data_IF_586401074750
#
_entry.id   IF_586401074750
#
_cell.length_a   1.000
_cell.length_b   1.000
_cell.length_c   1.000
_cell.angle_alpha   90.00
_cell.angle_beta   90.00
_cell.angle_gamma   90.00
#
_symmetry.space_group_name_H-M   'P 1'
#
loop_
_entity.id
_entity.type
_entity.pdbx_description
1 polymer ?
#
# COMPACT_ATOMS: atom_id res chain seq x y z
N UNK A 1 -38.76 8.36 -9.45
CA UNK A 1 -37.48 8.47 -10.05
C UNK A 1 -36.24 9.27 -9.35
N UNK A 2 -35.55 8.60 -8.01
CA UNK A 2 -34.08 9.39 -7.30
C UNK A 2 -33.15 9.44 -9.14
N UNK A 3 -32.81 10.77 -9.14
CA UNK A 3 -31.74 10.94 -9.87
C UNK A 3 -30.43 10.21 -9.33
N UNK A 4 -29.63 9.64 -10.24
CA UNK A 4 -28.12 9.16 -10.11
C UNK A 4 -27.47 10.37 -9.35
N UNK A 5 -26.79 9.94 -8.54
CA UNK A 5 -25.64 11.22 -7.92
C UNK A 5 -24.62 11.77 -8.91
N UNK A 6 -23.81 12.56 -9.20
CA UNK A 6 -22.86 12.63 -9.51
C UNK A 6 -22.06 11.90 -9.15
N UNK A 7 -21.49 11.50 -8.20
CA UNK A 7 -20.46 10.38 -8.61
C UNK A 7 -20.52 8.98 -8.83
N UNK A 8 -22.02 8.80 -8.93
CA UNK A 8 -22.57 7.54 -9.85
C UNK A 8 -22.33 7.54 -11.13
N UNK A 9 -22.77 9.04 -12.27
CA UNK A 9 -21.89 9.16 -13.35
C UNK A 9 -20.86 9.19 -13.16
N UNK A 10 -20.20 9.59 -12.29
CA UNK A 10 -18.29 9.59 -12.57
C UNK A 10 -18.25 8.27 -12.81
N UNK A 11 -18.67 7.27 -11.80
CA UNK A 11 -18.20 5.51 -12.12
C UNK A 11 -18.96 5.18 -13.29
N UNK A 12 -19.86 5.63 -13.70
CA UNK A 12 -20.25 5.18 -14.82
C UNK A 12 -18.96 5.66 -15.92
N UNK A 13 -18.95 6.67 -16.45
CA UNK A 13 -18.20 7.36 -17.15
C UNK A 13 -16.47 6.20 -17.07
N UNK A 14 -16.54 6.53 -15.86
CA UNK A 14 -14.94 5.94 -15.44
C UNK A 14 -15.20 4.50 -15.91
N UNK A 15 -16.43 3.68 -15.94
CA UNK A 15 -15.86 2.30 -16.46
C UNK A 15 -16.37 2.00 -17.96
N UNK A 16 -16.89 3.09 -18.34
CA UNK A 16 -16.85 3.45 -19.80
C UNK A 16 -15.49 3.42 -20.66
N UNK A 17 -14.53 4.42 -19.96
CA UNK A 17 -13.53 4.56 -20.40
C UNK A 17 -12.44 3.54 -19.53
N UNK A 18 -13.10 3.04 -18.97
CA UNK A 18 -12.09 1.45 -18.81
C UNK A 18 -12.42 0.45 -20.06
N UNK A 19 -13.45 0.04 -20.35
CA UNK A 19 -13.78 -1.04 -21.25
C UNK A 19 -13.42 -0.36 -22.79
N UNK A 20 -13.39 1.39 -22.99
CA UNK A 20 -12.92 1.66 -24.18
C UNK A 20 -11.58 1.13 -24.43
N UNK A 21 -10.47 2.20 -23.03
CA UNK A 21 -9.00 1.72 -22.79
C UNK A 21 -8.82 0.00 -23.21
N UNK A 22 -9.39 -0.82 -22.76
CA UNK A 22 -9.48 -2.47 -23.04
C UNK A 22 -9.30 -2.59 -24.27
N UNK A 23 -10.97 -2.22 -24.94
CA UNK A 23 -10.58 -2.37 -26.30
C UNK A 23 -9.39 -2.30 -26.88
N UNK A 24 -8.74 -0.78 -26.96
CA UNK A 24 -8.37 -0.42 -27.78
C UNK A 24 -6.54 -0.86 -27.84
N UNK A 25 -5.98 -0.87 -26.50
CA UNK A 25 -5.19 -2.07 -26.03
C UNK A 25 -5.06 -3.25 -26.33
N UNK A 26 -6.34 -3.87 -26.32
CA UNK A 26 -6.71 -5.37 -27.19
C UNK A 26 -6.40 -5.56 -28.81
N UNK A 27 -6.84 -4.03 -29.39
CA UNK A 27 -5.98 -4.21 -31.05
C UNK A 27 -4.72 -3.72 -30.74
N UNK A 28 -4.44 -2.63 -29.98
CA UNK A 28 -3.21 -2.80 -30.41
C UNK A 28 -2.15 -3.80 -29.86
N UNK A 29 -2.68 -4.69 -28.63
CA UNK A 29 -1.74 -6.01 -28.52
C UNK A 29 -1.59 -6.91 -29.94
N UNK A 30 -2.52 -6.53 -30.79
CA UNK A 30 -3.06 -7.78 -32.04
C UNK A 30 -1.74 -6.63 -33.31
N UNK A 31 -1.45 -5.47 -33.19
CA UNK A 31 -0.29 -5.29 -33.82
C UNK A 31 1.11 -5.04 -33.23
N UNK A 32 1.01 -5.31 -32.03
CA UNK A 32 2.34 -5.04 -31.53
C UNK A 32 3.26 -6.39 -31.17
N UNK A 33 4.58 -6.30 -31.42
CA UNK A 33 5.50 -7.46 -31.38
C UNK A 33 4.87 -8.73 -29.76
N UNK A 34 5.31 -9.78 -30.08
CA UNK A 34 4.80 -10.71 -29.16
C UNK A 34 5.01 -10.29 -27.43
N UNK A 35 6.43 -9.63 -27.50
CA UNK A 35 7.46 -9.39 -26.18
C UNK A 35 6.32 -8.27 -25.36
N UNK A 36 6.15 -7.10 -26.49
CA UNK A 36 5.02 -5.89 -26.34
C UNK A 36 3.55 -6.36 -25.65
N UNK A 37 3.16 -7.28 -26.75
CA UNK A 37 1.77 -7.76 -25.96
C UNK A 37 1.40 -8.42 -24.84
N UNK A 38 2.63 -9.38 -24.65
CA UNK A 38 2.54 -10.18 -23.18
C UNK A 38 2.64 -9.38 -21.99
N UNK A 39 3.17 -7.95 -21.74
CA UNK A 39 2.94 -6.82 -20.99
C UNK A 39 2.02 -6.36 -21.13
N UNK A 40 1.35 -6.16 -22.02
CA UNK A 40 -0.21 -5.23 -22.01
C UNK A 40 -1.42 -6.28 -21.64
N UNK A 41 -1.29 -7.40 -22.12
CA UNK A 41 -2.06 -8.47 -21.68
C UNK A 41 -2.71 -8.70 -20.18
N UNK A 42 -1.88 -8.42 -19.20
CA UNK A 42 -2.08 -8.16 -17.62
C UNK A 42 -2.89 -7.13 -17.20
N UNK A 43 -2.56 -6.03 -17.92
CA UNK A 43 -3.31 -5.17 -17.36
C UNK A 43 -4.53 -4.24 -18.48
N UNK A 44 -4.94 -5.32 -19.41
CA UNK A 44 -5.91 -5.17 -20.47
C UNK A 44 -7.19 -6.31 -19.75
N UNK A 45 -6.56 -6.85 -18.73
CA UNK A 45 -7.51 -7.45 -18.01
C UNK A 45 -7.84 -7.21 -16.64
N UNK A 46 -7.26 -6.76 -15.96
CA UNK A 46 -7.40 -5.38 -15.18
C UNK A 46 -8.07 -4.53 -15.44
N UNK A 47 -7.95 -4.04 -16.83
CA UNK A 47 -8.87 -3.17 -17.08
C UNK A 47 -10.38 -3.53 -17.33
N UNK A 48 -10.63 -4.85 -17.91
CA UNK A 48 -11.80 -5.51 -17.94
C UNK A 48 -12.34 -5.52 -16.33
N UNK A 49 -11.85 -6.20 -16.01
CA UNK A 49 -12.13 -6.40 -14.55
C UNK A 49 -12.43 -5.24 -13.68
N UNK A 50 -12.17 -3.98 -13.39
CA UNK A 50 -12.46 -2.59 -13.14
C UNK A 50 -13.73 -2.30 -13.79
N UNK A 51 -13.74 -2.15 -15.34
CA UNK A 51 -15.07 -2.41 -16.20
C UNK A 51 -16.26 -3.19 -15.60
N UNK A 52 -15.97 -4.20 -15.00
CA UNK A 52 -17.27 -5.19 -14.68
C UNK A 52 -17.37 -5.51 -13.72
N UNK A 53 -17.99 -4.20 -12.96
CA UNK A 53 -18.47 -3.86 -11.66
C UNK A 53 -20.27 -3.92 -11.93
N UNK A 54 -20.68 -4.61 -11.02
CA UNK A 54 -22.13 -4.82 -10.57
C UNK A 54 -22.50 -3.05 -10.45
N UNK A 55 -23.96 -2.79 -11.07
CA UNK A 55 -24.64 -1.84 -10.58
C UNK A 55 -24.98 -1.39 -9.08
N UNK A 56 -25.05 -2.78 -7.87
CA UNK A 56 -24.79 -2.17 -6.59
C UNK A 56 -23.69 -1.98 -6.16
N UNK A 57 -22.67 -1.90 -6.77
CA UNK A 57 -21.30 -1.82 -6.27
C UNK A 57 -20.95 -0.53 -7.14
N UNK A 58 -21.88 0.06 -7.94
CA UNK A 58 -21.74 1.66 -8.53
C UNK A 58 -22.61 2.12 -7.50
N UNK A 59 -23.46 1.69 -7.10
CA UNK A 59 -24.24 2.46 -6.13
C UNK A 59 -24.05 2.76 -5.06
N UNK A 60 -23.47 1.89 -4.26
CA UNK A 60 -23.37 1.77 -3.05
C UNK A 60 -21.75 2.04 -2.49
N UNK A 61 -21.04 2.03 -3.71
CA UNK A 61 -18.94 2.60 -3.50
C UNK A 61 -18.64 3.37 -4.79
N UNK A 62 -19.51 4.20 -5.39
CA UNK A 62 -18.96 4.98 -6.76
C UNK A 62 -17.64 5.38 -6.22
N UNK A 63 -17.48 5.85 -5.23
CA UNK A 63 -16.15 6.53 -5.13
C UNK A 63 -14.88 5.49 -5.43
N UNK A 64 -15.37 4.32 -4.80
CA UNK A 64 -14.05 2.95 -4.94
C UNK A 64 -14.04 2.76 -6.26
N UNK A 65 -15.73 2.60 -6.93
CA UNK A 65 -15.60 2.00 -8.58
C UNK A 65 -14.42 3.20 -9.61
N UNK A 66 -14.81 4.15 -9.05
CA UNK A 66 -14.35 5.60 -10.10
C UNK A 66 -12.94 4.97 -9.89
N UNK A 67 -11.88 5.21 -8.43
CA UNK A 67 -10.47 5.33 -8.26
C UNK A 67 -9.85 3.69 -8.98
N UNK A 68 -10.78 2.69 -8.89
CA UNK A 68 -9.84 1.51 -9.63
C UNK A 68 -10.10 1.75 -10.71
N UNK A 69 -11.08 2.19 -11.77
CA UNK A 69 -11.13 2.29 -13.31
C UNK A 69 -10.30 3.08 -13.33
N UNK A 70 -10.06 3.95 -12.91
CA UNK A 70 -9.02 5.46 -13.63
C UNK A 70 -7.46 4.82 -13.18
N UNK A 71 -7.36 4.07 -12.25
CA UNK A 71 -6.02 3.75 -11.82
C UNK A 71 -5.83 2.28 -12.83
N UNK A 72 -6.52 1.90 -13.19
CA UNK A 72 -6.37 0.60 -14.20
C UNK A 72 -6.36 1.00 -15.58
N UNK A 73 -6.88 1.84 -15.76
CA UNK A 73 -6.71 3.00 -17.40
C UNK A 73 -5.54 3.73 -17.40
N UNK A 74 -5.16 4.83 -16.17
CA UNK A 74 -3.64 5.09 -16.02
C UNK A 74 -2.71 4.18 -16.34
N UNK A 75 -2.48 2.84 -15.70
CA UNK A 75 -1.64 2.32 -15.77
C UNK A 75 -1.35 1.39 -17.52
N UNK A 76 -2.61 1.00 -17.78
CA UNK A 76 -3.09 0.51 -19.26
C UNK A 76 -2.70 1.77 -20.31
N UNK A 77 -2.95 2.74 -19.96
CA UNK A 77 -2.69 3.87 -20.96
C UNK A 77 -0.58 4.37 -20.68
N UNK A 78 -0.17 4.31 -19.76
CA UNK A 78 1.34 4.41 -19.11
C UNK A 78 2.15 3.28 -19.87
N UNK A 79 1.66 2.21 -19.53
CA UNK A 79 2.20 0.74 -20.42
C UNK A 79 1.92 1.10 -22.21
N UNK A 80 1.03 1.54 -22.67
CA UNK A 80 0.44 1.79 -23.87
C UNK A 80 1.73 2.51 -24.22
N UNK A 81 1.45 3.71 -23.65
CA UNK A 81 2.51 5.16 -23.92
C UNK A 81 4.40 4.50 -24.31
N UNK A 82 4.94 4.07 -23.25
CA UNK A 82 5.92 3.51 -22.90
C UNK A 82 5.98 2.10 -23.99
N UNK A 83 4.91 1.62 -24.50
CA UNK A 83 5.42 0.51 -25.78
C UNK A 83 5.21 1.15 -27.29
N UNK A 84 4.43 2.34 -27.45
CA UNK A 84 4.71 3.34 -28.67
C UNK A 84 5.85 4.02 -28.82
N UNK A 85 6.34 4.53 -27.45
CA UNK A 85 7.04 5.72 -28.17
C UNK A 85 8.73 4.83 -28.78
N UNK A 86 8.81 5.76 -29.44
CA UNK A 86 10.26 5.38 -30.05
C UNK A 86 11.72 4.95 -29.14
N UNK A 87 11.81 3.85 -29.33
CA UNK A 87 13.20 2.86 -28.77
C UNK A 87 14.45 4.30 -29.17
N UNK A 88 14.57 4.91 -28.49
CA UNK A 88 15.97 5.67 -27.87
C UNK A 88 16.16 4.87 -26.41
N UNK A 89 17.02 4.14 -25.85
CA UNK A 89 16.89 3.31 -25.08
C UNK A 89 16.67 1.86 -24.72
N UNK A 90 17.00 1.13 -25.41
CA UNK A 90 17.07 0.10 -24.76
C UNK A 90 18.07 -0.34 -23.45
N UNK A 91 17.35 -1.63 -22.59
CA UNK A 91 18.12 -1.97 -21.61
C UNK A 91 17.29 -1.60 -20.03
N UNK A 92 16.13 -2.50 -19.77
CA UNK A 92 16.01 -3.57 -18.56
C UNK A 92 15.72 -5.09 -18.86
N UNK A 93 17.13 -5.49 -19.04
CA UNK A 93 17.28 -6.98 -18.98
C UNK A 93 16.80 -7.34 -17.36
N UNK A 94 15.65 -7.94 -17.18
CA UNK A 94 16.08 -8.47 -15.87
C UNK A 94 15.31 -9.96 -16.41
N UNK A 95 16.31 -11.43 -17.01
CA UNK A 95 16.05 -11.96 -16.76
C UNK A 95 17.03 -12.37 -14.95
N UNK A 96 16.29 -13.33 -14.26
CA UNK A 96 17.05 -14.06 -13.98
C UNK A 96 16.54 -15.09 -12.71
N UNK A 97 15.48 -15.81 -12.80
CA UNK A 97 15.42 -16.24 -11.67
C UNK A 97 16.37 -17.80 -11.44
N UNK A 98 16.93 -18.58 -10.46
CA UNK A 98 16.52 -19.68 -10.38
C UNK A 98 16.27 -20.37 -8.59
N UNK A 99 15.49 -21.11 -8.99
CA UNK A 99 14.78 -22.06 -7.93
C UNK A 99 16.36 -22.49 -7.19
N UNK A 100 16.20 -22.61 -5.64
CA UNK A 100 16.94 -23.60 -4.96
C UNK A 100 16.71 -23.93 -3.42
N UNK A 101 15.58 -24.40 -3.06
CA UNK A 101 15.58 -24.46 -1.61
C UNK A 101 16.16 -25.71 -1.00
N UNK A 102 16.38 -26.64 -0.48
CA UNK A 102 15.59 -27.04 0.82
C UNK A 102 16.37 -26.75 2.31
N UNK A 103 15.92 -26.92 3.36
CA UNK A 103 15.69 -27.76 4.72
C UNK A 103 17.06 -27.52 5.88
N UNK A 104 16.76 -27.26 7.20
CA UNK A 104 16.78 -27.99 8.56
C UNK A 104 16.41 -27.01 9.18
N UNK A 105 15.15 -27.67 10.11
CA UNK A 105 15.05 -28.51 11.29
C UNK A 105 16.07 -28.63 11.96
N UNK A 106 15.67 -28.31 13.34
CA UNK A 106 15.48 -28.58 14.78
C UNK A 106 15.23 -27.10 16.19
N UNK A 107 14.36 -27.37 16.82
CA UNK A 107 13.43 -28.21 17.49
C UNK A 107 14.20 -27.93 18.94
N UNK A 108 13.25 -27.83 20.49
CA UNK A 108 13.07 -27.97 21.44
C UNK A 108 13.53 -26.40 22.17
N UNK A 109 12.41 -26.06 22.78
CA UNK A 109 12.00 -26.61 23.95
C UNK A 109 12.37 -25.94 25.12
N UNK A 110 12.21 -25.22 26.42
CA UNK A 110 11.80 -25.40 27.37
C UNK A 110 11.66 -24.31 28.04
N UNK A 111 10.08 -24.14 28.51
CA UNK A 111 9.55 -24.23 29.86
C UNK A 111 10.63 -23.97 31.28
N UNK A 112 9.82 -22.98 32.02
CA UNK A 112 9.65 -22.64 33.71
C UNK A 112 9.48 -21.32 33.95
N UNK A 113 8.30 -20.73 34.17
CA UNK A 113 7.22 -21.69 35.32
C UNK A 113 7.23 -20.31 36.33
N UNK A 114 6.77 -19.88 37.10
CA UNK A 114 6.22 -19.03 38.55
C UNK A 114 6.84 -17.54 38.17
N UNK A 115 6.37 -16.44 39.30
CA UNK A 115 5.65 -16.27 40.13
C UNK A 115 5.13 -15.11 39.88
N UNK A 116 3.46 -14.69 39.98
CA UNK A 116 3.19 -14.73 40.90
C UNK A 116 3.84 -12.95 41.80
N UNK A 117 2.90 -12.15 41.80
CA UNK A 117 2.51 -11.22 42.84
C UNK A 117 1.44 -9.87 42.17
N UNK A 118 0.04 -10.02 42.20
CA UNK A 118 -0.49 -9.10 42.66
C UNK A 118 -0.19 -8.20 43.53
N UNK A 119 -0.36 -6.91 44.52
CA UNK A 119 -1.51 -6.83 44.70
C UNK A 119 -1.64 -5.18 44.12
N UNK A 120 -3.67 -5.06 43.91
CA UNK A 120 -4.51 -4.07 44.85
C UNK A 120 -3.82 -3.22 45.37
N UNK A 121 -4.41 -1.74 44.41
CA UNK A 121 -5.35 -1.00 45.29
C UNK A 121 -5.12 0.36 44.79
N UNK A 122 -5.95 1.06 44.14
CA UNK A 122 -7.18 1.54 44.57
C UNK A 122 -7.78 2.82 43.50
N UNK A 123 -8.87 3.01 43.00
CA UNK A 123 -10.07 3.56 42.34
C UNK A 123 -9.52 5.35 43.17
N UNK A 124 -9.39 6.34 42.20
CA UNK A 124 -10.32 7.74 42.60
C UNK A 124 -10.03 8.42 41.18
N UNK A 125 -11.37 8.27 40.55
CA UNK A 125 -11.16 10.01 39.51
C UNK A 125 -11.46 10.82 40.89
N UNK A 126 -11.35 11.69 40.35
CA UNK A 126 -11.98 13.26 39.60
C UNK A 126 -11.22 14.53 39.47
N UNK A 127 -11.38 15.01 37.73
CA UNK A 127 -11.87 16.30 37.96
C UNK A 127 -10.40 17.64 38.07
N UNK A 128 -9.76 17.70 37.50
CA UNK A 128 -9.81 19.75 36.68
C UNK A 128 -9.07 19.90 35.77
N UNK A 129 -9.47 20.96 34.95
CA UNK A 129 -8.39 21.44 33.98
C UNK A 129 -8.24 23.00 34.40
N UNK A 130 -7.50 23.67 34.27
CA UNK A 130 -6.87 24.48 33.29
C UNK A 130 -5.45 24.61 32.69
N UNK A 131 -5.06 24.69 31.65
CA UNK A 131 -4.17 25.47 30.59
C UNK A 131 -4.09 26.68 31.54
N UNK A 132 -2.42 27.15 31.73
CA UNK A 132 -1.46 27.63 30.48
C UNK A 132 -0.39 27.71 30.71
N UNK A 133 0.64 27.53 29.49
CA UNK A 133 1.88 28.20 29.24
C UNK A 133 2.97 27.87 29.44
N UNK A 134 4.07 27.58 28.39
CA UNK A 134 5.46 27.85 28.62
C UNK A 134 6.52 26.59 29.70
N UNK A 135 6.80 25.63 29.52
CA UNK A 135 7.86 24.90 29.79
C UNK A 135 8.57 24.55 28.59
N UNK A 136 9.59 24.45 28.02
CA UNK A 136 10.03 23.95 27.50
C UNK A 136 10.53 23.05 27.63
N UNK A 137 9.92 21.66 26.62
CA UNK A 137 9.84 20.48 26.51
C UNK A 137 11.50 20.14 26.65
N UNK A 138 12.10 20.27 27.16
CA UNK A 138 13.75 19.13 27.23
C UNK A 138 12.67 17.77 26.70
N UNK A 139 12.27 17.81 25.40
CA UNK A 139 11.99 17.00 24.88
C UNK A 139 12.94 15.41 24.93
N UNK A 140 13.06 14.58 25.90
CA UNK A 140 13.91 13.93 26.02
C UNK A 140 13.72 12.94 24.15
N UNK A 141 14.47 12.73 23.46
CA UNK A 141 14.69 12.09 22.34
C UNK A 141 13.70 10.58 22.31
N UNK A 142 13.41 10.44 23.18
CA UNK A 142 12.21 9.11 23.43
C UNK A 142 10.81 9.76 22.98
N UNK A 143 10.63 10.84 23.74
CA UNK A 143 9.10 11.66 23.38
C UNK A 143 8.82 11.90 21.96
N UNK A 144 9.62 12.34 21.40
CA UNK A 144 9.98 13.04 19.75
C UNK A 144 9.90 11.73 18.98
N UNK A 145 10.30 10.61 19.42
CA UNK A 145 10.26 9.59 18.75
C UNK A 145 8.83 8.71 18.63
N UNK A 146 8.24 8.82 20.02
CA UNK A 146 7.05 8.55 20.28
C UNK A 146 5.78 8.97 19.42
N UNK A 147 5.82 10.61 19.26
CA UNK A 147 4.62 11.12 18.42
C UNK A 147 5.31 10.75 17.01
N UNK A 148 6.27 10.24 16.05
CA UNK A 148 6.47 10.02 14.72
C UNK A 148 5.58 9.29 14.39
N UNK A 149 5.77 8.96 13.04
CA UNK A 149 4.38 7.66 12.61
C UNK A 149 5.81 6.34 12.44
N UNK A 150 4.97 5.24 11.69
CA UNK A 150 6.13 4.29 11.77
C UNK A 150 6.66 4.28 10.44
N UNK A 151 5.83 5.17 9.55
CA UNK A 151 6.64 5.36 8.28
C UNK A 151 8.26 6.22 8.32
N UNK A 152 8.00 7.45 9.06
CA UNK A 152 8.80 8.21 9.41
C UNK A 152 10.15 7.75 10.60
N UNK A 153 9.47 6.38 11.64
CA UNK A 153 10.50 5.96 11.88
C UNK A 153 11.16 4.87 11.55
N UNK A 154 11.07 4.47 10.11
CA UNK A 154 11.39 3.28 9.54
C UNK A 154 12.28 4.11 8.21
N UNK A 155 12.13 5.53 8.30
CA UNK A 155 12.98 5.90 7.23
C UNK A 155 14.27 6.47 8.09
N UNK A 156 13.88 7.10 9.22
CA UNK A 156 15.27 7.25 10.44
C UNK A 156 15.95 5.97 10.34
N UNK A 157 14.96 4.90 10.65
CA UNK A 157 16.24 3.80 10.67
C UNK A 157 16.96 3.40 9.08
N UNK A 158 16.75 3.69 8.24
CA UNK A 158 17.40 3.49 7.01
C UNK A 158 18.50 4.91 7.03
N UNK A 159 18.21 6.07 7.33
CA UNK A 159 19.16 7.16 7.46
C UNK A 159 20.51 6.94 8.22
N UNK A 160 19.22 6.13 9.19
CA UNK A 160 20.62 6.00 10.42
C UNK A 160 21.71 4.34 10.35
N UNK A 161 21.42 3.96 8.96
CA UNK A 161 21.85 2.24 8.46
C UNK A 161 21.44 1.34 9.05
N UNK A 162 20.45 1.49 9.89
CA UNK A 162 20.10 0.04 10.53
C UNK A 162 19.26 -1.01 9.12
N UNK A 163 19.47 -2.33 9.47
CA UNK A 163 18.55 -3.43 8.78
C UNK A 163 17.87 -4.26 9.09
N UNK A 164 17.01 -4.45 8.69
CA UNK A 164 15.70 -5.57 9.12
C UNK A 164 14.39 -4.92 10.00
N UNK A 165 14.69 -3.51 9.71
CA UNK A 165 13.84 -2.63 10.98
C UNK A 165 12.23 -2.90 10.15
N UNK A 166 12.11 -3.07 8.75
CA UNK A 166 11.02 -3.49 8.16
C UNK A 166 9.90 -4.00 8.88
N UNK A 167 10.07 -5.28 9.36
CA UNK A 167 9.69 -5.94 10.39
C UNK A 167 8.82 -5.60 12.10
N UNK A 168 10.00 -4.48 11.97
CA UNK A 168 9.69 -4.24 13.84
C UNK A 168 8.42 -3.10 14.41
N UNK A 169 8.10 -3.80 15.23
CA UNK A 169 6.84 -2.77 15.62
C UNK A 169 7.23 -1.45 15.83
N UNK A 170 6.15 -0.62 15.75
CA UNK A 170 6.55 1.40 15.83
C UNK A 170 7.14 0.99 17.54
N UNK A 171 6.64 0.98 18.68
CA UNK A 171 8.19 0.64 19.60
C UNK A 171 9.21 -0.27 19.70
N UNK A 172 9.39 -1.03 19.06
CA UNK A 172 10.91 -1.93 18.85
C UNK A 172 11.77 -0.80 18.04
N UNK A 173 11.14 0.12 16.31
CA UNK A 173 11.16 0.96 16.12
C UNK A 173 12.10 2.42 17.01
N UNK A 174 11.45 3.13 17.87
CA UNK A 174 11.59 4.09 18.91
C UNK A 174 12.97 3.36 19.81
N UNK A 175 12.68 2.02 20.41
CA UNK A 175 13.90 1.38 21.15
C UNK A 175 15.48 1.30 20.20
N UNK A 176 15.30 0.95 19.02
CA UNK A 176 16.03 1.16 18.39
C UNK A 176 16.74 2.23 18.10
N UNK A 177 15.96 3.51 18.33
CA UNK A 177 16.36 4.90 17.33
C UNK A 177 16.98 5.45 18.30
N UNK A 178 16.37 4.79 19.63
CA UNK A 178 16.73 5.91 21.22
C UNK A 178 18.19 5.00 21.57
N UNK A 179 18.88 4.09 20.87
CA UNK A 179 20.32 3.61 21.27
C UNK A 179 20.84 4.34 21.18
#
# INVERSE_FOLDING_TARGET
MAKKTVAQRDAETAIDAAKDAAKDAKKLIKTLPKKAAKKLKPLVEDAKDAADVSKKKVANRPKKVTKTAVAATERLQEAAARLQAPKKKAVSKQKDAPKKAPKAASKKAKDAVIAAAAPIVAAAAPIDAPAPREASPSVTPAEDLAGRTVVELRASARAAGHTGYSRLSKAALIDLLGR
#
